data_IF_450550225734
#
_entry.id   IF_450550225734
#
_cell.length_a   1.000
_cell.length_b   1.000
_cell.length_c   1.000
_cell.angle_alpha   90.00
_cell.angle_beta   90.00
_cell.angle_gamma   90.00
#
_symmetry.space_group_name_H-M   'P 1'
#
loop_
_entity.id
_entity.type
_entity.pdbx_description
1 polymer ?
#
# COMPACT_ATOMS: atom_id res chain seq x y z
N UNK A 1 -15.03 51.99 43.87
CA UNK A 1 -13.55 50.62 43.98
C UNK A 1 -13.96 49.19 43.50
N UNK A 2 -13.39 48.73 42.80
CA UNK A 2 -13.08 47.75 42.22
C UNK A 2 -13.12 46.87 43.18
N UNK A 3 -13.84 45.07 42.25
CA UNK A 3 -13.44 44.04 41.32
C UNK A 3 -13.77 43.54 40.49
N UNK A 4 -13.35 43.05 39.65
CA UNK A 4 -13.50 42.12 38.52
C UNK A 4 -12.94 40.89 39.17
N UNK A 5 -13.96 39.42 38.90
CA UNK A 5 -13.89 38.21 38.59
C UNK A 5 -13.87 37.45 37.14
N UNK A 6 -12.54 36.97 37.45
CA UNK A 6 -11.65 36.45 35.80
C UNK A 6 -12.89 35.29 35.80
N UNK A 7 -12.77 35.19 34.48
CA UNK A 7 -12.51 34.09 33.93
C UNK A 7 -11.72 33.09 34.06
N UNK A 8 -11.72 31.24 33.74
CA UNK A 8 -10.97 30.64 33.86
C UNK A 8 -11.06 29.77 32.65
N UNK A 9 -9.82 30.20 31.63
CA UNK A 9 -10.24 29.51 30.42
C UNK A 9 -8.78 29.32 30.56
N UNK A 10 -8.17 28.26 30.71
CA UNK A 10 -6.82 28.22 30.07
C UNK A 10 -5.93 26.78 30.66
N UNK A 11 -5.95 25.69 30.29
CA UNK A 11 -4.63 24.81 31.01
C UNK A 11 -5.13 23.57 30.21
N UNK A 12 -5.34 23.18 29.00
CA UNK A 12 -4.96 21.55 28.04
C UNK A 12 -4.05 22.09 26.86
N UNK A 13 -3.80 22.85 26.35
CA UNK A 13 -2.66 23.21 25.27
C UNK A 13 -1.30 22.34 25.43
N UNK A 14 -0.66 22.15 26.29
CA UNK A 14 0.70 21.82 27.03
C UNK A 14 0.90 20.27 26.28
N UNK A 15 -0.31 19.42 26.80
CA UNK A 15 -0.16 17.76 26.54
C UNK A 15 -0.05 17.27 24.92
N UNK A 16 -0.86 17.85 23.77
CA UNK A 16 -0.32 17.83 22.97
C UNK A 16 0.88 17.53 22.32
N UNK A 17 1.36 18.85 22.31
CA UNK A 17 2.44 18.91 21.35
C UNK A 17 3.79 18.41 21.91
N UNK A 18 4.03 17.72 23.50
CA UNK A 18 5.07 16.71 23.84
C UNK A 18 4.96 15.51 23.64
N UNK A 19 3.50 14.62 22.83
CA UNK A 19 3.61 13.68 22.24
C UNK A 19 4.05 12.99 20.77
N UNK A 20 3.34 14.49 20.45
CA UNK A 20 3.91 14.45 18.85
C UNK A 20 5.95 14.31 18.30
N UNK A 21 6.20 15.58 19.30
CA UNK A 21 7.43 15.56 19.38
C UNK A 21 8.09 14.45 19.91
N UNK A 22 7.71 13.57 20.36
CA UNK A 22 8.44 12.33 21.14
C UNK A 22 8.07 11.15 19.28
N UNK A 23 6.79 11.10 19.24
CA UNK A 23 6.75 10.16 17.96
C UNK A 23 7.74 10.66 16.63
N UNK A 24 8.08 12.19 16.65
CA UNK A 24 8.87 12.38 15.52
C UNK A 24 10.05 12.02 15.70
N UNK A 25 10.80 11.96 17.34
CA UNK A 25 12.06 11.80 17.46
C UNK A 25 12.60 9.77 17.34
N UNK A 26 11.31 9.26 17.71
CA UNK A 26 11.29 7.72 17.90
C UNK A 26 10.95 7.47 16.43
N UNK A 27 10.63 8.48 15.30
CA UNK A 27 10.40 7.93 13.70
C UNK A 27 11.79 8.32 13.55
N UNK A 28 12.60 9.36 13.86
CA UNK A 28 13.69 9.76 13.55
C UNK A 28 14.71 8.48 13.84
N UNK A 29 14.94 8.48 15.15
CA UNK A 29 15.97 7.64 15.50
C UNK A 29 15.69 5.89 14.96
N UNK A 30 14.59 5.50 14.50
CA UNK A 30 14.31 4.16 13.33
C UNK A 30 14.44 4.71 12.30
N UNK A 31 14.66 5.50 11.45
CA UNK A 31 14.66 5.58 10.38
C UNK A 31 16.29 5.92 9.97
N UNK A 32 17.14 6.51 10.65
CA UNK A 32 18.17 6.75 11.12
C UNK A 32 19.30 5.10 10.90
N UNK A 33 18.40 4.49 12.25
CA UNK A 33 19.25 3.07 12.49
C UNK A 33 18.64 1.89 11.09
N UNK A 34 17.65 2.02 10.61
CA UNK A 34 17.48 1.56 9.36
C UNK A 34 18.27 1.94 7.72
N UNK A 35 18.55 3.13 7.93
CA UNK A 35 19.72 3.70 6.91
C UNK A 35 20.29 2.89 6.87
N UNK A 36 21.31 3.25 8.07
CA UNK A 36 22.58 2.73 8.20
C UNK A 36 22.69 1.55 8.23
N UNK A 37 21.51 0.59 8.46
CA UNK A 37 21.72 -0.89 8.48
C UNK A 37 21.71 -1.01 6.52
N UNK A 38 21.03 -0.33 5.46
CA UNK A 38 20.83 -0.40 4.39
C UNK A 38 22.27 0.00 3.40
N UNK A 39 22.96 1.15 4.43
CA UNK A 39 24.49 0.97 4.11
C UNK A 39 25.19 0.30 4.48
N UNK A 40 25.17 -0.40 5.40
CA UNK A 40 26.17 -1.36 5.70
C UNK A 40 26.14 -3.09 4.92
N UNK A 41 24.94 -2.59 4.36
CA UNK A 41 24.36 -4.38 3.42
C UNK A 41 24.81 -3.82 2.51
N UNK A 42 24.94 -2.40 1.92
CA UNK A 42 25.26 -2.04 0.39
C UNK A 42 26.62 -2.51 -0.36
N UNK A 43 26.26 -3.82 -0.89
CA UNK A 43 27.52 -4.24 -2.09
C UNK A 43 27.95 -3.43 -3.20
N UNK A 44 27.40 -1.82 -3.59
CA UNK A 44 27.39 -1.43 -4.29
C UNK A 44 27.69 -2.06 -5.77
N UNK A 45 28.52 -1.84 -6.51
CA UNK A 45 27.97 -2.90 -7.82
C UNK A 45 28.59 -4.26 -8.12
N UNK A 46 28.89 -4.97 -6.57
CA UNK A 46 29.05 -6.07 -6.47
C UNK A 46 27.88 -7.02 -5.90
N UNK A 47 28.36 -8.56 -6.08
CA UNK A 47 27.28 -9.31 -5.85
C UNK A 47 27.72 -9.66 -4.15
N UNK A 48 26.29 -9.90 -3.84
CA UNK A 48 26.24 -9.95 -2.07
C UNK A 48 26.45 -11.05 -1.86
N UNK A 49 27.56 -11.43 -0.96
CA UNK A 49 27.59 -12.70 -0.05
C UNK A 49 26.83 -13.04 0.99
N UNK A 50 25.97 -13.52 0.75
CA UNK A 50 24.80 -13.94 1.58
C UNK A 50 25.25 -14.79 2.98
N UNK A 51 25.99 -15.52 2.35
CA UNK A 51 26.81 -16.66 3.62
C UNK A 51 27.93 -15.76 4.91
N UNK A 52 27.71 -14.10 4.24
CA UNK A 52 29.14 -13.39 5.23
C UNK A 52 27.93 -12.37 5.75
N UNK A 53 26.53 -12.07 5.24
CA UNK A 53 25.83 -11.48 5.65
C UNK A 53 24.58 -11.53 6.45
N UNK A 54 24.32 -12.99 6.08
CA UNK A 54 22.87 -13.65 6.65
C UNK A 54 22.36 -13.57 8.36
N UNK A 55 23.79 -13.41 8.73
CA UNK A 55 23.38 -13.67 10.20
C UNK A 55 23.47 -12.21 10.94
N UNK A 56 24.69 -11.03 10.45
CA UNK A 56 24.36 -10.03 10.89
C UNK A 56 23.43 -9.12 10.38
N UNK A 57 22.55 -9.53 9.10
CA UNK A 57 21.12 -9.09 8.50
C UNK A 57 20.11 -9.68 9.15
N UNK A 58 20.13 -11.15 9.26
CA UNK A 58 18.80 -11.39 10.67
C UNK A 58 19.23 -10.41 12.01
N UNK A 59 20.10 -10.13 12.42
CA UNK A 59 19.95 -9.63 13.70
C UNK A 59 19.68 -7.84 13.54
N UNK A 60 20.19 -7.16 12.52
CA UNK A 60 19.97 -6.25 11.68
C UNK A 60 17.98 -5.88 11.91
N UNK A 61 17.60 -7.03 11.34
CA UNK A 61 16.22 -6.91 11.37
C UNK A 61 15.72 -7.53 12.36
N UNK A 62 15.79 -8.08 13.50
CA UNK A 62 15.92 -8.19 14.49
C UNK A 62 15.61 -7.27 15.53
N UNK A 63 16.86 -6.05 15.24
CA UNK A 63 16.59 -4.94 16.02
C UNK A 63 15.74 -3.61 15.54
N UNK A 64 15.62 -3.87 13.96
CA UNK A 64 14.66 -2.87 13.70
C UNK A 64 13.24 -3.11 14.14
N UNK A 65 12.94 -4.17 13.47
CA UNK A 65 11.44 -4.99 14.46
C UNK A 65 11.32 -4.36 15.70
N UNK A 66 12.35 -4.79 17.23
CA UNK A 66 12.23 -4.20 18.19
C UNK A 66 12.16 -2.47 18.32
N UNK A 67 12.58 -1.73 17.37
CA UNK A 67 12.33 0.00 17.27
C UNK A 67 11.42 0.29 17.06
N UNK A 68 10.97 -0.81 15.79
CA UNK A 68 9.31 -0.54 15.39
C UNK A 68 7.94 -0.82 15.96
N UNK A 69 8.78 -1.52 17.39
CA UNK A 69 7.39 -2.36 18.09
C UNK A 69 7.71 -0.49 19.01
N UNK A 70 8.74 -0.03 19.65
CA UNK A 70 8.52 0.78 20.40
C UNK A 70 7.94 1.76 19.58
N UNK A 71 8.13 2.82 18.41
CA UNK A 71 7.75 3.34 17.42
C UNK A 71 6.22 3.51 17.39
N UNK A 72 5.72 2.06 16.60
CA UNK A 72 4.39 2.29 16.54
C UNK A 72 3.55 1.68 18.01
N UNK A 73 4.33 1.25 19.33
CA UNK A 73 3.14 0.73 20.68
C UNK A 73 2.32 0.06 20.02
N UNK A 74 1.71 0.10 21.09
CA UNK A 74 0.10 -0.29 21.00
C UNK A 74 -0.34 -0.13 19.91
N UNK A 75 -1.26 -1.03 18.68
CA UNK A 75 -1.63 -0.64 17.81
C UNK A 75 -2.69 -0.22 17.42
N UNK A 76 -3.77 -0.50 18.47
CA UNK A 76 -5.13 -0.06 18.30
C UNK A 76 -6.29 -0.80 18.15
N UNK A 77 -5.75 -1.86 17.20
CA UNK A 77 -6.70 -2.49 16.97
C UNK A 77 -7.77 -4.12 16.83
N UNK A 78 -9.07 -3.94 16.65
CA UNK A 78 -9.50 -4.88 17.69
C UNK A 78 -8.95 -6.63 16.70
N UNK A 79 -9.04 -7.35 17.92
CA UNK A 79 -8.40 -8.52 17.28
C UNK A 79 -7.04 -8.96 17.14
N UNK A 80 -6.31 -7.85 17.14
CA UNK A 80 -4.62 -8.01 17.24
C UNK A 80 -4.37 -9.38 18.06
N UNK A 81 -3.29 -9.91 17.72
CA UNK A 81 -2.40 -10.70 18.69
C UNK A 81 -1.21 -10.46 18.50
N UNK A 82 -0.14 -10.81 19.44
CA UNK A 82 0.68 -10.67 20.09
C UNK A 82 1.70 -9.43 19.55
N UNK A 83 2.80 -8.98 19.46
CA UNK A 83 3.50 -7.40 18.81
C UNK A 83 3.57 -7.68 17.33
N UNK A 84 2.76 -8.42 16.58
CA UNK A 84 3.18 -7.59 15.52
C UNK A 84 4.70 -8.49 14.69
N UNK A 85 4.89 -8.39 13.48
CA UNK A 85 5.72 -9.00 12.98
C UNK A 85 6.11 -7.78 11.94
N UNK A 86 7.66 -8.08 11.74
CA UNK A 86 8.09 -7.03 10.48
C UNK A 86 7.46 -7.36 9.35
N UNK A 87 7.37 -6.27 8.50
CA UNK A 87 6.56 -6.46 7.29
C UNK A 87 7.81 -7.35 5.91
N UNK A 88 7.45 -8.08 5.54
CA UNK A 88 8.51 -8.59 4.12
C UNK A 88 9.69 -7.64 3.95
N UNK A 89 10.70 -7.90 4.59
CA UNK A 89 11.70 -6.39 4.07
C UNK A 89 12.88 -7.46 3.50
N UNK A 90 13.89 -6.74 3.13
CA UNK A 90 15.37 -6.65 2.75
C UNK A 90 16.19 -5.78 3.10
N UNK A 91 17.13 -5.42 3.76
CA UNK A 91 17.90 -4.23 3.64
C UNK A 91 19.11 -4.51 2.86
N UNK A 92 19.20 -5.22 1.48
CA UNK A 92 20.06 -5.29 0.90
C UNK A 92 19.40 -4.93 -0.35
N UNK A 93 19.94 -3.67 -1.13
CA UNK A 93 19.37 -3.15 -2.46
C UNK A 93 19.48 -4.30 -3.47
N UNK A 94 18.48 -4.87 -4.28
CA UNK A 94 18.51 -5.13 -5.35
C UNK A 94 17.43 -6.99 -5.12
N UNK A 95 17.14 -6.48 -4.12
CA UNK A 95 16.97 -8.06 -3.24
C UNK A 95 15.04 -7.34 -3.52
N UNK A 96 13.99 -9.05 -3.67
CA UNK A 96 12.68 -8.58 -4.06
C UNK A 96 11.95 -7.75 -3.27
N UNK A 97 12.70 -8.17 -1.82
CA UNK A 97 11.57 -7.80 -0.39
C UNK A 97 12.51 -5.97 -0.03
N UNK A 98 13.37 -5.63 -1.05
CA UNK A 98 13.58 -4.03 -0.63
C UNK A 98 13.06 -3.00 -1.38
N UNK A 99 13.22 -2.15 0.21
CA UNK A 99 12.09 -1.13 -0.45
C UNK A 99 10.32 -1.06 -0.06
N UNK A 100 10.32 -2.10 0.61
CA UNK A 100 9.07 -2.51 0.88
C UNK A 100 8.77 -0.92 2.43
N UNK A 101 7.32 -1.07 2.42
CA UNK A 101 6.79 -0.06 3.44
C UNK A 101 7.41 -0.50 5.20
N UNK A 102 8.08 -0.30 5.79
CA UNK A 102 8.52 -0.39 6.94
C UNK A 102 6.74 -0.74 8.06
N UNK A 103 6.42 -1.63 8.58
CA UNK A 103 5.49 -1.73 9.26
C UNK A 103 5.85 -2.88 10.01
N UNK A 104 4.38 -2.87 11.14
CA UNK A 104 4.36 -3.86 12.02
C UNK A 104 3.17 -4.65 10.92
N UNK A 105 2.71 -6.06 10.99
CA UNK A 105 2.19 -6.63 10.25
C UNK A 105 0.95 -7.82 11.14
N UNK A 106 -0.24 -7.52 12.11
CA UNK A 106 -0.69 -8.68 12.33
C UNK A 106 -1.91 -9.72 11.30
N UNK A 107 -1.50 -10.45 11.55
CA UNK A 107 -2.70 -11.67 11.12
C UNK A 107 -3.55 -11.29 12.32
N UNK A 108 -5.29 -11.12 11.59
CA UNK A 108 -6.10 -11.03 11.79
C UNK A 108 -7.31 -12.35 12.14
N UNK A 109 -7.00 -13.32 11.07
CA UNK A 109 -7.55 -14.08 11.10
C UNK A 109 -7.75 -14.73 9.24
N UNK A 110 -8.31 -15.79 8.99
CA UNK A 110 -7.90 -16.33 7.74
C UNK A 110 -6.88 -15.63 6.58
N UNK A 111 -7.18 -15.18 5.58
CA UNK A 111 -6.09 -14.08 4.80
C UNK A 111 -6.15 -13.07 5.39
N UNK A 112 -6.81 -12.09 6.72
CA UNK A 112 -6.75 -10.94 6.62
C UNK A 112 -5.59 -10.41 7.71
N UNK A 113 -4.96 -9.28 7.23
CA UNK A 113 -4.18 -8.76 7.36
C UNK A 113 -3.81 -7.29 7.58
N UNK A 114 -3.12 -6.84 8.51
CA UNK A 114 -3.04 -5.28 8.96
C UNK A 114 -1.38 -5.34 9.16
N UNK A 115 -1.08 -3.73 8.36
CA UNK A 115 -0.16 -3.20 8.84
C UNK A 115 0.06 -1.86 9.39
N UNK A 116 0.59 -1.70 10.09
CA UNK A 116 0.62 -1.07 11.17
C UNK A 116 2.22 -0.04 11.06
N UNK A 117 2.12 1.41 10.88
CA UNK A 117 3.49 2.25 11.08
C UNK A 117 2.78 3.56 11.49
N UNK A 118 3.76 5.00 11.21
CA UNK A 118 3.92 5.88 11.69
C UNK A 118 3.46 6.92 10.48
N UNK A 119 3.07 8.05 10.78
CA UNK A 119 2.80 8.89 9.33
C UNK A 119 4.07 9.28 8.98
N UNK A 120 5.29 9.47 10.23
CA UNK A 120 6.56 9.99 10.16
C UNK A 120 7.67 8.95 9.08
N UNK A 121 7.28 7.63 9.08
CA UNK A 121 8.21 6.26 8.48
C UNK A 121 7.40 6.45 7.23
N UNK A 122 5.84 6.60 6.77
CA UNK A 122 5.50 7.23 5.62
C UNK A 122 5.90 8.11 4.88
N UNK A 123 6.17 9.23 5.69
CA UNK A 123 6.55 10.61 4.75
C UNK A 123 8.20 10.26 4.54
N UNK A 124 8.85 9.58 5.44
CA UNK A 124 10.54 9.59 5.25
C UNK A 124 10.22 8.33 3.68
N UNK A 125 9.77 6.83 4.01
CA UNK A 125 9.53 6.32 3.10
C UNK A 125 9.24 6.66 1.37
N UNK A 126 8.40 7.75 1.01
CA UNK A 126 7.75 8.33 0.21
C UNK A 126 8.77 9.70 0.03
N UNK A 127 10.01 9.67 0.33
CA UNK A 127 10.37 10.97 -0.30
C UNK A 127 12.01 9.94 -0.15
N UNK A 128 12.20 8.84 0.01
CA UNK A 128 13.07 7.58 -0.64
C UNK A 128 12.21 7.31 -1.74
N UNK A 129 11.48 7.33 -2.05
CA UNK A 129 10.63 6.58 -3.18
C UNK A 129 9.98 7.13 -4.29
N UNK A 130 10.29 8.64 -4.34
CA UNK A 130 9.10 9.32 -4.97
C UNK A 130 9.89 9.20 -6.78
N UNK A 131 11.12 8.57 -7.53
CA UNK A 131 11.43 8.58 -7.90
C UNK A 131 11.60 6.86 -9.04
N UNK A 132 11.00 6.02 -7.74
CA UNK A 132 11.38 4.51 -7.62
C UNK A 132 10.38 4.24 -9.10
N UNK A 133 9.52 4.92 -9.31
CA UNK A 133 9.26 3.65 -10.97
C UNK A 133 9.43 4.40 -12.29
N UNK A 134 9.92 3.58 -13.58
CA UNK A 134 10.72 4.18 -14.73
C UNK A 134 9.74 5.18 -15.30
N UNK A 135 10.75 6.26 -15.79
CA UNK A 135 10.69 7.36 -16.51
C UNK A 135 9.32 6.82 -17.71
N UNK A 136 7.87 7.48 -17.39
CA UNK A 136 6.78 7.19 -17.79
C UNK A 136 5.46 6.59 -17.51
N UNK A 137 6.11 6.05 -15.89
CA UNK A 137 5.05 5.05 -15.06
C UNK A 137 4.68 6.87 -14.24
N UNK A 138 3.64 6.58 -13.84
CA UNK A 138 3.62 7.61 -12.22
C UNK A 138 3.70 7.48 -11.61
N UNK A 139 4.44 8.19 -10.52
CA UNK A 139 5.28 8.01 -9.21
C UNK A 139 4.16 7.81 -8.53
N UNK A 140 4.67 7.36 -6.82
CA UNK A 140 3.67 7.70 -5.87
C UNK A 140 3.69 9.10 -5.18
N UNK A 141 2.29 9.86 -5.30
CA UNK A 141 2.49 10.80 -4.67
C UNK A 141 3.16 11.12 -3.44
N UNK A 142 3.88 12.38 -2.95
CA UNK A 142 4.91 12.54 -2.10
C UNK A 142 3.80 12.78 -0.43
N UNK A 143 2.57 13.14 -0.70
CA UNK A 143 1.14 13.19 0.36
C UNK A 143 0.93 11.98 0.61
N UNK A 144 0.80 11.48 2.36
CA UNK A 144 0.15 10.32 2.30
C UNK A 144 -1.42 10.03 2.05
N UNK A 145 -2.24 11.00 2.36
CA UNK A 145 -3.25 10.68 1.59
C UNK A 145 -3.68 10.40 0.38
N UNK A 146 -2.64 11.04 -0.64
CA UNK A 146 -2.48 10.63 -2.06
C UNK A 146 -2.04 9.35 -2.45
N UNK A 147 -0.81 9.16 -1.72
CA UNK A 147 -0.49 7.82 -1.79
C UNK A 147 -1.23 6.66 -1.52
N UNK A 148 -2.13 7.01 -0.47
CA UNK A 148 -2.67 5.83 -0.24
C UNK A 148 -4.08 5.48 -1.04
N UNK A 149 -4.55 6.37 -1.82
CA UNK A 149 -5.56 6.91 -2.92
C UNK A 149 -4.93 5.83 -4.38
N UNK A 150 -3.53 5.82 -4.46
CA UNK A 150 -3.12 5.15 -5.67
C UNK A 150 -2.55 3.70 -5.33
N UNK A 151 -2.82 3.20 -5.92
CA UNK A 151 -2.73 1.31 -5.87
C UNK A 151 -1.01 1.26 -6.40
N UNK A 152 -0.57 1.91 -7.03
CA UNK A 152 1.19 2.16 -6.89
C UNK A 152 1.49 1.50 -5.67
N UNK A 153 1.17 3.26 -4.86
CA UNK A 153 1.67 2.54 -3.27
C UNK A 153 1.74 1.43 -2.49
N UNK A 154 0.63 0.59 -2.86
CA UNK A 154 0.75 -0.67 -2.21
C UNK A 154 1.04 -1.99 -2.68
N UNK A 155 1.19 -1.96 -4.14
CA UNK A 155 2.53 -2.71 -4.91
C UNK A 155 3.96 -2.77 -4.70
N UNK A 156 4.50 -1.59 -4.37
CA UNK A 156 5.36 -0.98 -3.62
C UNK A 156 5.95 -1.43 -2.24
N UNK A 157 4.52 -0.79 -1.34
CA UNK A 157 4.75 -0.42 -0.32
C UNK A 157 4.61 -2.29 0.90
N UNK A 158 3.75 -3.29 0.36
CA UNK A 158 3.13 -4.37 1.00
C UNK A 158 3.06 -5.63 -0.28
N UNK A 159 3.59 -5.46 -1.52
CA UNK A 159 3.93 -6.56 -2.32
C UNK A 159 4.58 -6.96 -2.66
N UNK A 160 5.06 -8.68 -2.69
CA UNK A 160 6.37 -8.76 -3.60
C UNK A 160 6.29 -9.22 -4.81
N UNK A 161 5.29 -9.60 -5.48
CA UNK A 161 5.78 -10.85 -6.21
C UNK A 161 4.33 -10.38 -7.47
N UNK A 162 3.47 -9.08 -7.39
CA UNK A 162 2.48 -8.54 -7.84
C UNK A 162 1.64 -7.17 -7.81
N UNK A 163 1.52 -6.46 -9.06
CA UNK A 163 0.94 -5.34 -9.13
C UNK A 163 -0.28 -5.28 -7.68
N UNK A 164 -0.27 -4.55 -7.37
CA UNK A 164 -1.86 -4.18 -6.57
C UNK A 164 -2.98 -3.43 -7.74
N UNK A 165 -3.60 -3.64 -8.19
CA UNK A 165 -4.28 -3.35 -9.23
C UNK A 165 -5.75 -2.46 -8.55
N UNK A 166 -5.78 -1.49 -8.67
CA UNK A 166 -7.60 -0.90 -8.45
C UNK A 166 -8.67 -1.16 -9.13
N UNK A 167 -9.42 -1.82 -8.79
CA UNK A 167 -10.64 -1.92 -10.08
C UNK A 167 -11.72 -0.94 -9.86
N UNK A 168 -12.14 -0.49 -8.40
CA UNK A 168 -13.01 0.31 -7.86
C UNK A 168 -12.52 0.66 -6.44
N UNK A 169 -13.21 2.43 -5.99
CA UNK A 169 -13.17 2.87 -4.93
C UNK A 169 -14.62 2.31 -4.27
N UNK A 170 -14.24 1.71 -2.82
CA UNK A 170 -15.46 1.39 -2.05
C UNK A 170 -16.14 2.64 -0.88
N UNK A 171 -17.31 2.43 -0.79
CA UNK A 171 -17.94 3.84 0.13
C UNK A 171 -17.61 3.70 1.50
N UNK A 172 -16.32 4.25 1.63
CA UNK A 172 -16.26 3.80 3.51
C UNK A 172 -16.44 5.67 3.95
N UNK A 173 -16.88 5.68 5.44
CA UNK A 173 -17.01 6.73 6.05
C UNK A 173 -15.84 7.04 6.59
N UNK A 174 -15.28 8.08 6.77
CA UNK A 174 -13.96 8.37 7.93
C UNK A 174 -14.31 8.22 9.42
N UNK A 175 -14.06 7.33 10.46
CA UNK A 175 -14.34 7.27 11.55
C UNK A 175 -13.89 8.38 12.23
N UNK A 176 -14.31 8.91 13.56
CA UNK A 176 -14.28 9.86 14.20
C UNK A 176 -12.70 9.85 14.62
N UNK A 177 -12.29 11.00 14.35
CA UNK A 177 -10.44 11.41 15.03
C UNK A 177 -9.46 10.48 14.28
N UNK A 178 -9.91 10.07 12.56
CA UNK A 178 -9.05 9.89 11.74
C UNK A 178 -9.05 10.68 10.84
N UNK A 179 -7.95 11.23 9.96
CA UNK A 179 -8.16 12.24 8.90
C UNK A 179 -8.12 11.52 7.84
N UNK A 180 -8.14 10.59 7.63
CA UNK A 180 -8.45 9.80 5.80
C UNK A 180 -9.11 8.39 6.53
N UNK A 181 -9.79 8.38 5.64
CA UNK A 181 -10.09 6.99 5.44
C UNK A 181 -10.51 6.35 4.13
N UNK A 182 -9.83 4.92 3.43
CA UNK A 182 -10.61 4.29 2.30
C UNK A 182 -10.42 3.03 2.31
N UNK A 183 -11.44 3.21 1.10
CA UNK A 183 -10.96 1.32 0.81
C UNK A 183 -11.32 1.45 -0.93
N UNK A 184 -10.80 0.10 -1.18
CA UNK A 184 -10.77 -0.07 -2.52
C UNK A 184 -10.64 -2.23 -3.11
N UNK A 185 -11.73 -2.25 -3.96
CA UNK A 185 -11.47 -3.28 -4.42
C UNK A 185 -10.84 -3.60 -5.31
N UNK A 186 -9.65 -4.64 -5.51
CA UNK A 186 -8.66 -4.53 -5.80
C UNK A 186 -8.12 -6.18 -6.03
N UNK A 187 -7.18 -6.40 -6.91
CA UNK A 187 -6.18 -7.79 -7.75
C UNK A 187 -4.87 -7.69 -7.56
N UNK A 188 -4.41 -8.59 -7.15
CA UNK A 188 -3.10 -8.53 -7.11
C UNK A 188 -2.69 -9.32 -8.80
N UNK A 189 -2.30 -8.68 -9.86
CA UNK A 189 -1.35 -9.23 -10.70
C UNK A 189 -0.01 -9.29 -11.30
N UNK A 190 0.34 -10.20 -12.12
CA UNK A 190 1.75 -9.97 -12.67
C UNK A 190 1.79 -9.41 -14.16
N UNK A 191 0.55 -10.17 -14.22
CA UNK A 191 0.38 -9.72 -16.05
C UNK A 191 -1.41 -8.98 -16.21
N UNK A 192 -0.83 -8.16 -17.33
CA UNK A 192 -2.18 -7.63 -17.74
C UNK A 192 -3.06 -7.92 -18.25
N UNK A 193 -4.88 -8.31 -17.60
CA UNK A 193 -6.07 -9.54 -18.65
C UNK A 193 -6.96 -9.29 -17.65
N UNK A 194 -8.18 -9.96 -18.16
CA UNK A 194 -9.82 -9.67 -18.02
C UNK A 194 -9.62 -10.69 -16.32
N UNK A 195 -10.07 -10.43 -15.37
CA UNK A 195 -10.17 -11.10 -13.92
C UNK A 195 -11.42 -10.62 -13.16
N UNK A 196 -12.11 -11.16 -12.01
CA UNK A 196 -12.57 -10.39 -11.20
C UNK A 196 -11.55 -9.91 -9.68
N UNK A 197 -11.82 -8.76 -9.44
CA UNK A 197 -11.00 -8.37 -8.31
C UNK A 197 -11.51 -9.43 -7.08
N UNK A 198 -10.53 -9.80 -6.35
CA UNK A 198 -10.58 -10.79 -5.14
C UNK A 198 -9.99 -10.07 -3.97
N UNK A 199 -9.65 -8.81 -3.80
CA UNK A 199 -9.16 -8.37 -2.44
C UNK A 199 -9.68 -7.04 -2.17
N UNK A 200 -9.70 -6.93 -1.04
CA UNK A 200 -10.20 -5.31 -0.53
C UNK A 200 -8.86 -4.97 0.30
N UNK A 201 -8.26 -3.81 -0.42
CA UNK A 201 -7.55 -2.91 0.99
C UNK A 201 -8.34 -2.00 1.31
N UNK A 202 -8.32 -1.53 2.85
CA UNK A 202 -8.53 -0.51 3.53
C UNK A 202 -7.05 0.71 3.96
N UNK A 203 -7.30 1.64 3.98
CA UNK A 203 -6.52 2.68 4.68
C UNK A 203 -7.03 3.39 5.67
N UNK A 204 -6.32 3.62 6.72
CA UNK A 204 -6.52 4.88 7.53
C UNK A 204 -5.78 5.51 8.33
N UNK A 205 -5.57 7.07 8.16
CA UNK A 205 -4.44 7.64 8.94
C UNK A 205 -5.52 8.30 10.33
N UNK A 206 -4.70 7.75 11.49
CA UNK A 206 -5.35 8.11 12.79
C UNK A 206 -4.40 8.66 14.04
N UNK A 207 -4.51 9.17 14.86
CA UNK A 207 -3.42 9.51 15.68
C UNK A 207 -2.06 9.74 15.40
N UNK A 208 -1.54 10.05 14.21
CA UNK A 208 -0.07 9.90 14.28
C UNK A 208 0.63 8.48 13.55
N UNK A 209 -1.13 8.00 13.52
CA UNK A 209 -0.63 6.04 12.56
C UNK A 209 -1.00 6.24 11.39
N UNK A 210 -0.27 5.39 10.59
CA UNK A 210 -1.08 4.69 9.00
C UNK A 210 -1.36 3.13 9.03
N UNK A 211 -2.59 2.90 9.02
CA UNK A 211 -2.92 1.45 8.80
C UNK A 211 -3.22 1.34 7.46
N UNK A 212 -3.31 0.01 7.04
CA UNK A 212 -3.53 -0.58 5.96
C UNK A 212 -3.93 -1.62 6.31
N UNK A 213 -5.34 -2.65 5.54
CA UNK A 213 -5.68 -3.42 6.22
C UNK A 213 -6.03 -4.22 4.95
N UNK A 214 -5.62 -5.74 4.26
CA UNK A 214 -6.04 -6.24 3.17
C UNK A 214 -6.87 -7.94 4.31
N UNK A 215 -7.59 -7.96 2.94
CA UNK A 215 -8.61 -8.86 3.42
C UNK A 215 -9.25 -9.32 1.90
N UNK A 216 -9.76 -10.57 1.94
CA UNK A 216 -10.59 -11.14 0.71
C UNK A 216 -11.76 -10.58 0.68
N UNK A 217 -12.15 -10.13 -0.95
CA UNK A 217 -13.17 -9.63 -1.45
C UNK A 217 -14.80 -10.52 -1.12
N UNK A 218 -15.10 -10.05 0.29
CA UNK A 218 -16.36 -11.62 0.50
C UNK A 218 -17.40 -10.76 0.81
N UNK A 219 -18.83 -10.95 -0.14
CA UNK A 219 -18.77 -11.89 -0.93
C UNK A 219 -17.88 -11.69 -2.01
N UNK A 220 -17.63 -12.90 -2.78
CA UNK A 220 -16.73 -12.80 -4.00
C UNK A 220 -17.48 -11.78 -5.75
N UNK A 221 -16.81 -10.81 -5.79
CA UNK A 221 -16.91 -9.95 -6.98
C UNK A 221 -17.51 -10.76 -8.06
N UNK A 222 -18.54 -10.57 -8.85
CA UNK A 222 -19.08 -11.39 -10.28
C UNK A 222 -18.09 -11.03 -11.11
N UNK A 223 -18.16 -11.86 -12.39
CA UNK A 223 -17.23 -11.72 -13.58
C UNK A 223 -18.73 -10.62 -14.61
N UNK A 224 -17.54 -9.53 -14.97
CA UNK A 224 -18.85 -8.91 -15.93
C UNK A 224 -18.47 -9.17 -16.98
N UNK A 225 -18.96 -10.01 -17.87
CA UNK A 225 -19.47 -10.31 -19.54
C UNK A 225 -19.11 -9.36 -20.22
N UNK A 226 -19.58 -8.28 -20.29
CA UNK A 226 -19.76 -7.02 -20.97
C UNK A 226 -18.32 -5.77 -20.97
N UNK A 227 -17.65 -6.25 -19.63
CA UNK A 227 -16.15 -5.81 -19.33
C UNK A 227 -15.01 -6.74 -19.77
N UNK A 228 -15.25 -8.26 -19.67
CA UNK A 228 -14.22 -8.85 -20.19
C UNK A 228 -14.60 -8.74 -21.87
N UNK A 229 -15.79 -8.18 -22.68
CA UNK A 229 -15.55 -7.60 -23.84
C UNK A 229 -14.94 -6.69 -24.37
N UNK A 230 -14.71 -5.85 -23.51
CA UNK A 230 -13.47 -4.89 -23.88
C UNK A 230 -12.32 -5.14 -23.62
N UNK A 231 -12.18 -5.94 -23.00
CA UNK A 231 -11.01 -6.69 -22.84
C UNK A 231 -10.08 -7.38 -24.25
N UNK A 232 -11.70 -8.33 -24.50
CA UNK A 232 -11.11 -8.92 -25.51
C UNK A 232 -11.07 -7.86 -26.72
N UNK A 233 -11.82 -6.84 -27.45
CA UNK A 233 -11.68 -6.45 -28.20
C UNK A 233 -10.05 -5.58 -28.62
N UNK A 234 -9.37 -5.27 -27.60
CA UNK A 234 -7.99 -4.51 -27.30
C UNK A 234 -6.92 -6.03 -27.19
N UNK A 235 -7.48 -6.96 -27.05
CA UNK A 235 -6.43 -7.97 -27.09
C UNK A 235 -6.08 -8.63 -28.31
N UNK A 236 -7.80 -9.04 -29.01
CA UNK A 236 -7.40 -9.22 -30.49
C UNK A 236 -6.83 -8.26 -31.51
N UNK A 237 -6.71 -7.00 -31.15
CA UNK A 237 -5.86 -5.46 -31.83
C UNK A 237 -4.53 -6.00 -31.16
N UNK A 238 -3.68 -6.40 -30.06
CA UNK A 238 -2.71 -6.53 -29.33
C UNK A 238 -2.11 -8.18 -30.27
N UNK A 239 -2.94 -8.99 -30.11
CA UNK A 239 -2.30 -10.04 -30.95
C UNK A 239 -2.42 -10.10 -32.31
N UNK A 240 -2.61 -9.22 -33.00
CA UNK A 240 -2.93 -8.63 -34.75
C UNK A 240 -1.50 -7.74 -34.70
N UNK A 241 -1.01 -6.78 -33.64
CA UNK A 241 -0.24 -6.17 -34.10
C UNK A 241 1.53 -7.51 -33.50
N UNK A 242 1.23 -7.70 -32.71
CA UNK A 242 1.76 -8.69 -32.20
C UNK A 242 2.51 -9.30 -33.09
N UNK A 243 1.73 -10.24 -33.76
CA UNK A 243 1.95 -11.65 -35.04
C UNK A 243 2.68 -10.66 -36.16
N UNK A 244 2.08 -9.27 -36.44
CA UNK A 244 2.96 -8.62 -37.41
C UNK A 244 4.61 -8.60 -37.09
N UNK A 245 4.86 -8.19 -35.67
CA UNK A 245 6.21 -7.67 -35.37
C UNK A 245 6.65 -9.33 -35.50
N UNK A 246 6.16 -10.32 -35.17
CA UNK A 246 6.76 -12.03 -35.46
C UNK A 246 6.84 -12.24 -37.19
N UNK A 247 5.93 -11.85 -37.78
CA UNK A 247 6.01 -12.10 -39.23
C UNK A 247 7.24 -11.74 -39.66
N UNK A 248 7.03 -10.07 -39.30
CA UNK A 248 8.27 -9.20 -39.65
C UNK A 248 10.00 -9.42 -39.20
N UNK A 249 9.74 -10.78 -38.66
CA UNK A 249 11.12 -10.98 -38.61
C UNK A 249 11.49 -10.38 -37.32
N UNK A 250 10.88 -9.83 -36.57
CA UNK A 250 11.19 -8.96 -35.15
C UNK A 250 11.88 -7.51 -35.36
N UNK A 251 11.27 -7.15 -36.74
CA UNK A 251 12.21 -5.80 -37.39
C UNK A 251 10.95 -4.28 -36.98
N UNK A 252 9.89 -5.13 -36.99
CA UNK A 252 8.56 -4.05 -36.98
C UNK A 252 8.55 -3.69 -35.26
N UNK A 253 9.58 -2.69 -35.20
CA UNK A 253 9.54 -2.33 -33.27
C UNK A 253 8.21 -1.42 -33.25
N UNK A 254 7.33 -0.74 -34.21
CA UNK A 254 6.50 0.37 -34.00
C UNK A 254 5.10 -0.60 -33.96
N UNK A 255 5.23 -2.12 -34.28
CA UNK A 255 3.98 -3.14 -33.98
C UNK A 255 4.04 -3.42 -32.51
N UNK A 256 5.59 -4.12 -32.07
CA UNK A 256 5.75 -4.05 -31.10
C UNK A 256 4.96 -3.34 -29.84
N UNK A 257 5.97 -1.89 -30.07
CA UNK A 257 5.08 -1.17 -29.23
C UNK A 257 3.51 -0.79 -29.47
N UNK A 258 2.99 -0.88 -30.45
CA UNK A 258 1.54 -1.01 -30.49
C UNK A 258 0.78 -1.83 -29.84
N UNK A 259 1.49 -3.16 -29.64
CA UNK A 259 1.31 -4.67 -29.32
C UNK A 259 0.83 -4.58 -27.73
N UNK A 260 1.88 -3.69 -26.92
CA UNK A 260 2.28 -2.96 -25.54
C UNK A 260 1.32 -2.29 -25.26
N UNK A 261 0.79 -0.97 -25.82
CA UNK A 261 0.27 -0.21 -25.73
C UNK A 261 -1.12 -0.35 -25.48
N UNK A 262 -1.57 -1.56 -26.71
CA UNK A 262 -3.00 -1.74 -26.88
C UNK A 262 -3.30 -2.81 -25.65
N UNK A 263 -2.35 -3.72 -24.60
CA UNK A 263 -2.92 -4.54 -24.33
C UNK A 263 -2.94 -3.86 -22.55
N UNK A 264 -2.17 -2.64 -22.40
CA UNK A 264 -1.94 -1.69 -21.55
C UNK A 264 -3.13 -0.40 -21.38
N UNK A 265 -3.55 -0.35 -22.32
CA UNK A 265 -4.81 0.15 -22.94
C UNK A 265 -5.93 -0.42 -22.50
N UNK A 266 -6.21 -1.84 -23.04
CA UNK A 266 -7.15 -2.71 -22.36
C UNK A 266 -7.65 -3.27 -21.22
N UNK A 267 -6.31 -3.28 -19.94
CA UNK A 267 -6.33 -3.43 -18.92
C UNK A 267 -7.35 -2.32 -18.64
N UNK A 268 -6.57 -1.23 -18.80
CA UNK A 268 -7.18 0.11 -18.17
C UNK A 268 -8.48 0.44 -18.18
N UNK A 269 -8.91 -0.12 -19.66
CA UNK A 269 -9.97 0.17 -20.18
C UNK A 269 -11.59 -1.25 -19.12
N UNK A 270 -10.52 -2.60 -19.20
CA UNK A 270 -11.34 -3.40 -18.84
C UNK A 270 -11.80 -2.96 -17.05
N UNK A 271 -10.79 -2.38 -16.67
CA UNK A 271 -11.21 -1.73 -14.94
C UNK A 271 -11.95 -0.53 -15.30
N UNK A 272 -11.99 0.25 -15.77
CA UNK A 272 -12.76 1.67 -16.20
C UNK A 272 -14.06 1.01 -15.88
N UNK A 273 -14.60 -0.07 -16.82
CA UNK A 273 -15.51 -0.60 -17.19
C UNK A 273 -16.29 -1.73 -15.61
N UNK A 274 -15.05 -2.23 -15.33
CA UNK A 274 -15.57 -2.80 -14.06
C UNK A 274 -15.68 -1.98 -12.39
N UNK A 275 -15.08 -1.05 -12.88
CA UNK A 275 -15.60 -0.34 -11.31
C UNK A 275 -16.79 0.50 -11.73
N UNK A 276 -17.27 0.70 -12.98
CA UNK A 276 -18.69 1.55 -12.96
C UNK A 276 -19.75 0.84 -12.89
N UNK A 277 -19.29 -1.13 -13.87
CA UNK A 277 -20.50 -1.69 -13.89
C UNK A 277 -20.86 -2.59 -12.40
N UNK A 278 -19.60 -2.81 -11.74
CA UNK A 278 -19.59 -3.48 -10.40
C UNK A 278 -20.96 -2.58 -9.73
N UNK A 279 -20.93 -1.56 -9.30
CA UNK A 279 -21.66 -0.10 -8.44
C UNK A 279 -23.16 -0.86 -8.66
N UNK A 280 -23.71 -1.30 -10.11
CA UNK A 280 -25.18 -1.16 -10.34
C UNK A 280 -25.42 -3.24 -9.47
N UNK A 281 -23.98 -3.77 -9.36
CA UNK A 281 -24.63 -5.02 -8.81
C UNK A 281 -25.16 -5.41 -7.27
N UNK A 282 -25.92 -6.56 -6.97
CA UNK A 282 -26.30 -6.61 -5.51
C UNK A 282 -24.84 -7.20 -4.72
N UNK A 283 -23.97 -6.99 -5.42
CA UNK A 283 -22.54 -7.70 -4.54
C UNK A 283 -21.97 -6.17 -4.06
N UNK A 284 -22.27 -5.23 -4.46
CA UNK A 284 -21.26 -3.87 -4.16
C UNK A 284 -21.79 -2.86 -2.98
N UNK A 285 -22.77 -3.06 -2.74
CA UNK A 285 -23.26 -2.36 -1.21
C UNK A 285 -22.47 -3.56 -0.04
N UNK A 286 -22.60 -4.52 -0.27
CA UNK A 286 -21.79 -5.80 0.53
C UNK A 286 -20.43 -5.23 0.85
N UNK A 287 -19.65 -5.23 -0.67
CA UNK A 287 -18.53 -4.85 0.07
C UNK A 287 -18.31 -3.52 0.25
N UNK A 288 -19.05 -2.69 0.35
CA UNK A 288 -18.93 -1.63 0.97
C UNK A 288 -19.09 -1.54 2.58
N UNK A 289 -20.15 -2.08 2.92
CA UNK A 289 -20.41 -2.67 4.50
C UNK A 289 -19.26 -3.35 4.98
N UNK A 290 -18.75 -4.54 3.65
CA UNK A 290 -17.19 -5.11 4.53
C UNK A 290 -15.99 -4.58 4.70
N UNK A 291 -15.64 -3.39 3.55
CA UNK A 291 -14.78 -2.54 3.54
C UNK A 291 -15.12 -1.32 4.99
N UNK A 292 -16.09 -1.04 5.39
CA UNK A 292 -16.54 -0.23 6.68
C UNK A 292 -16.26 -0.96 7.87
N UNK A 293 -16.57 -2.33 7.95
CA UNK A 293 -16.00 -3.01 9.10
C UNK A 293 -14.88 -3.37 9.36
N UNK A 294 -13.79 -3.34 8.67
CA UNK A 294 -12.39 -3.19 8.41
C UNK A 294 -12.03 -1.92 9.05
N UNK A 295 -12.63 -0.69 8.61
CA UNK A 295 -12.61 0.28 8.98
C UNK A 295 -12.31 0.57 10.09
N UNK A 296 -13.72 0.11 10.76
CA UNK A 296 -14.15 0.30 12.20
C UNK A 296 -13.73 -0.57 13.32
N UNK A 297 -12.83 -1.83 12.53
CA UNK A 297 -11.85 -2.75 13.55
C UNK A 297 -10.41 -2.08 13.58
N UNK A 298 -10.00 -1.19 12.58
CA UNK A 298 -9.12 0.01 13.05
C UNK A 298 -9.64 1.27 14.15
N UNK A 299 -10.57 0.88 14.22
CA UNK A 299 -10.83 2.31 15.19
C UNK A 299 -11.49 2.55 16.51
N UNK A 300 -11.35 1.03 16.92
CA UNK A 300 -11.65 1.28 18.88
C UNK A 300 -10.51 1.50 19.39
N UNK A 301 -10.51 2.00 20.44
CA UNK A 301 -10.20 2.23 22.09
C UNK A 301 -10.18 0.85 22.05
#
# INVERSE_FOLDING_TARGET
MTKIGRLMFGACIAALCVAQARADALDDAYTKARNAYVARFDPGDKQVDYKKIEGPHKAALTDLLGRLRKVVGDPQIKSAKGAGELNAMSLVKGDMEFGALDALVYRLGGDTQAFVTTSGIVAAWLKEHRDWWDKGAENVPPQAEAALKFDGFYTQAISTDAAVTRFAVLDVKTPAGASFAQGMLDRRQQDDGPGAPNEIIVSLIRGGRVYILTAPATPKPPVIAACEKVWKDFENKSNAAQKRYSESGLKDEAALQQSETLRTQGDKAFRACYGEKIRATPVYPKLNARAQALIDSLSTR
#
